data_IF_230320080359
#
_entry.id   IF_230320080359
#
_cell.length_a   1.000
_cell.length_b   1.000
_cell.length_c   1.000
_cell.angle_alpha   90.00
_cell.angle_beta   90.00
_cell.angle_gamma   90.00
#
_symmetry.space_group_name_H-M   'P 1'
#
loop_
_entity.id
_entity.type
_entity.pdbx_description
1 polymer ?
#
# COMPACT_ATOMS: atom_id res chain seq x y z
N UNK A 1 37.55 -39.65 50.01
CA UNK A 1 39.04 -40.29 49.69
C UNK A 1 38.44 -41.50 48.13
N UNK A 2 38.73 -41.33 47.00
CA UNK A 2 39.60 -40.76 46.49
C UNK A 2 39.76 -41.25 44.71
N UNK A 3 39.48 -39.79 43.85
CA UNK A 3 39.11 -38.62 43.32
C UNK A 3 38.76 -38.55 41.83
N UNK A 4 37.85 -37.87 41.59
CA UNK A 4 37.37 -37.40 40.09
C UNK A 4 38.64 -36.44 39.85
N UNK A 5 38.85 -37.08 38.34
CA UNK A 5 39.75 -36.10 37.14
C UNK A 5 38.78 -34.89 36.27
N UNK A 6 39.31 -34.12 36.69
CA UNK A 6 38.76 -33.01 35.85
C UNK A 6 39.61 -32.75 35.13
N UNK A 7 39.92 -32.89 33.58
CA UNK A 7 40.05 -32.60 32.19
C UNK A 7 39.78 -31.12 31.71
N UNK A 8 40.66 -30.30 32.26
CA UNK A 8 40.84 -28.54 31.62
C UNK A 8 41.52 -28.54 30.51
N UNK A 9 41.72 -28.58 29.37
CA UNK A 9 42.10 -28.35 27.95
C UNK A 9 41.94 -26.92 28.40
N UNK A 10 43.35 -25.93 28.13
CA UNK A 10 43.57 -24.64 28.19
C UNK A 10 43.79 -23.77 26.95
N UNK A 11 42.58 -23.40 26.25
CA UNK A 11 42.12 -22.60 25.74
C UNK A 11 42.93 -22.06 24.71
N UNK A 12 43.91 -22.07 24.00
CA UNK A 12 44.87 -20.91 23.38
C UNK A 12 44.31 -19.60 22.96
N UNK A 13 44.91 -18.92 23.61
CA UNK A 13 44.20 -17.36 23.19
C UNK A 13 45.48 -16.77 21.96
N UNK A 14 44.45 -16.77 20.56
CA UNK A 14 45.40 -16.26 20.01
C UNK A 14 45.09 -14.73 19.60
N UNK A 15 46.30 -14.61 19.88
CA UNK A 15 45.97 -12.67 19.30
C UNK A 15 45.70 -12.40 18.08
N UNK A 16 44.61 -11.91 17.29
CA UNK A 16 44.40 -11.51 16.27
C UNK A 16 45.09 -9.91 16.01
N UNK A 17 45.90 -10.08 15.45
CA UNK A 17 46.58 -8.15 14.61
C UNK A 17 45.26 -7.63 14.19
N UNK A 18 45.42 -6.15 14.63
CA UNK A 18 44.68 -5.37 14.35
C UNK A 18 44.75 -5.17 12.10
N UNK A 19 43.50 -5.49 11.80
CA UNK A 19 43.41 -4.94 10.66
C UNK A 19 42.32 -3.92 10.23
N UNK A 20 42.91 -2.74 10.11
CA UNK A 20 42.35 -1.62 10.06
C UNK A 20 42.23 -1.79 8.53
N UNK A 21 40.85 -1.86 7.93
CA UNK A 21 40.19 -1.76 6.52
C UNK A 21 38.62 -1.22 6.51
N UNK A 22 38.58 -0.59 6.10
CA UNK A 22 36.78 0.06 6.02
C UNK A 22 36.16 -0.55 5.11
N UNK A 23 34.73 -0.90 5.84
CA UNK A 23 33.73 -0.49 5.53
C UNK A 23 32.49 0.02 5.84
N UNK A 24 31.88 0.78 6.14
CA UNK A 24 30.38 1.36 6.39
C UNK A 24 29.31 0.94 5.92
N UNK A 25 28.26 -0.12 5.88
CA UNK A 25 27.59 -0.18 4.73
C UNK A 25 26.33 -1.33 5.06
N UNK A 26 26.34 -1.68 5.89
CA UNK A 26 25.43 -2.94 6.09
C UNK A 26 24.29 -2.86 8.01
N UNK A 27 23.90 -1.56 7.82
CA UNK A 27 23.02 -1.65 9.12
C UNK A 27 21.32 -2.44 8.63
N UNK A 28 21.12 -3.22 8.96
CA UNK A 28 19.83 -4.14 8.34
C UNK A 28 18.95 -3.14 8.44
N UNK A 29 18.71 -2.27 9.67
CA UNK A 29 17.36 -1.38 9.75
C UNK A 29 17.58 -0.26 9.08
N UNK A 30 17.50 -0.15 7.71
CA UNK A 30 17.81 1.22 6.84
C UNK A 30 16.55 2.02 6.31
N UNK A 31 16.16 2.80 6.31
CA UNK A 31 15.31 3.63 5.75
C UNK A 31 15.11 3.26 4.20
N UNK A 32 13.39 2.81 4.28
CA UNK A 32 12.71 2.13 3.00
C UNK A 32 12.79 3.53 1.80
N UNK A 33 13.01 3.29 1.06
CA UNK A 33 12.84 4.15 0.05
C UNK A 33 11.39 5.15 -0.38
N UNK A 34 11.18 6.17 0.70
CA UNK A 34 10.32 6.80 0.22
C UNK A 34 10.52 7.94 -1.00
N UNK A 35 9.48 8.48 -1.54
CA UNK A 35 9.58 9.56 -2.07
C UNK A 35 10.24 10.92 -1.76
N UNK A 36 11.19 11.40 -1.88
CA UNK A 36 11.53 13.06 -1.25
C UNK A 36 10.52 13.96 -1.80
N UNK A 37 10.31 14.66 -0.41
CA UNK A 37 9.27 16.01 -0.54
C UNK A 37 10.40 16.80 -1.73
N UNK A 38 9.66 16.43 -2.62
CA UNK A 38 10.12 17.73 -4.05
C UNK A 38 9.20 19.08 -2.93
N UNK A 39 10.06 20.01 -3.23
CA UNK A 39 9.61 21.66 -2.46
C UNK A 39 8.61 22.12 -4.14
N UNK A 40 8.45 21.35 -4.73
CA UNK A 40 7.15 20.91 -5.55
C UNK A 40 6.82 20.40 -5.03
N UNK A 41 5.51 21.06 -3.54
CA UNK A 41 4.09 20.11 -3.83
C UNK A 41 4.10 19.69 -5.48
N UNK A 42 3.66 18.48 -5.55
CA UNK A 42 3.44 18.18 -7.06
C UNK A 42 2.35 18.91 -6.78
N UNK A 43 1.97 20.00 -7.77
CA UNK A 43 1.33 21.36 -7.57
C UNK A 43 0.31 19.78 -8.47
N UNK A 44 -1.12 20.09 -7.90
CA UNK A 44 -2.23 20.50 -8.83
C UNK A 44 -2.13 21.18 -9.73
N UNK A 45 -1.23 20.85 -10.85
CA UNK A 45 -0.55 22.22 -12.21
C UNK A 45 -1.88 21.92 -12.62
N UNK A 46 -2.80 22.98 -12.81
CA UNK A 46 -3.83 23.26 -13.26
C UNK A 46 -3.64 22.80 -15.47
N UNK A 47 -3.73 21.78 -15.28
CA UNK A 47 -3.08 21.14 -16.64
C UNK A 47 -3.51 22.14 -17.89
N UNK A 48 -2.31 23.12 -18.36
CA UNK A 48 -2.23 24.28 -18.96
C UNK A 48 -3.26 24.51 -19.40
N UNK A 49 -4.61 24.45 -19.39
CA UNK A 49 -5.86 24.83 -20.46
C UNK A 49 -6.34 23.51 -21.59
N UNK A 50 -5.85 22.58 -21.23
CA UNK A 50 -6.04 21.51 -22.34
C UNK A 50 -7.31 21.14 -22.39
N UNK A 51 -8.25 21.90 -23.32
CA UNK A 51 -9.80 21.07 -23.58
C UNK A 51 -9.46 19.67 -23.87
N UNK A 52 -10.77 19.52 -23.20
CA UNK A 52 -10.64 17.87 -23.18
C UNK A 52 -10.86 17.03 -25.22
N UNK A 53 -11.27 18.16 -25.92
CA UNK A 53 -11.20 17.88 -27.21
C UNK A 53 -9.69 17.57 -28.21
N UNK A 54 -8.88 17.97 -27.82
CA UNK A 54 -7.24 18.09 -28.10
C UNK A 54 -6.92 17.18 -27.74
N UNK A 55 -7.09 16.88 -25.97
CA UNK A 55 -5.93 15.55 -25.41
C UNK A 55 -6.87 14.01 -26.31
N UNK A 56 -7.96 14.19 -26.50
CA UNK A 56 -8.88 13.01 -27.64
C UNK A 56 -8.41 13.11 -29.40
N UNK A 57 -7.66 14.47 -29.61
CA UNK A 57 -6.28 14.39 -30.54
C UNK A 57 -5.53 13.56 -30.67
N UNK A 58 -4.95 13.99 -29.57
CA UNK A 58 -3.11 13.82 -29.31
C UNK A 58 -3.21 12.67 -28.83
N UNK A 59 -4.27 11.96 -28.15
CA UNK A 59 -4.17 10.53 -28.08
C UNK A 59 -4.54 9.40 -29.20
N UNK A 60 -4.90 10.21 -30.24
CA UNK A 60 -5.27 9.41 -31.72
C UNK A 60 -6.96 9.17 -31.58
N UNK A 61 -7.78 9.59 -29.97
CA UNK A 61 -9.09 8.81 -30.04
C UNK A 61 -9.86 9.52 -30.68
N UNK A 62 -10.10 11.13 -31.54
CA UNK A 62 -10.71 11.29 -32.13
C UNK A 62 -9.67 12.09 -33.72
N UNK A 63 -10.58 12.11 -34.24
CA UNK A 63 -9.61 13.08 -36.09
C UNK A 63 -10.05 14.01 -35.60
N UNK A 64 -9.17 15.11 -36.62
CA UNK A 64 -10.20 16.09 -36.71
C UNK A 64 -11.37 16.58 -37.41
N UNK A 65 -11.62 15.85 -38.09
CA UNK A 65 -13.24 15.65 -38.53
C UNK A 65 -13.87 15.48 -37.66
N UNK A 66 -13.69 14.14 -37.12
CA UNK A 66 -14.90 13.95 -35.97
C UNK A 66 -14.75 14.65 -34.85
N UNK A 67 -14.01 15.63 -34.10
CA UNK A 67 -14.15 16.80 -33.55
C UNK A 67 -14.59 17.74 -33.79
N UNK A 68 -14.83 18.30 -35.34
CA UNK A 68 -15.96 19.06 -35.61
C UNK A 68 -17.33 18.72 -35.94
N UNK A 69 -17.16 16.90 -36.20
CA UNK A 69 -18.71 16.75 -35.74
C UNK A 69 -19.47 16.66 -34.44
N UNK A 70 -18.59 16.47 -33.28
CA UNK A 70 -18.66 16.72 -32.17
C UNK A 70 -19.36 18.12 -31.59
N UNK A 71 -17.83 18.76 -32.08
CA UNK A 71 -18.38 20.28 -31.91
C UNK A 71 -20.02 21.05 -32.63
N UNK A 72 -20.21 20.09 -33.68
CA UNK A 72 -21.32 20.43 -34.78
C UNK A 72 -22.86 20.18 -33.48
N UNK A 73 -22.27 18.99 -33.04
CA UNK A 73 -23.81 18.24 -32.11
C UNK A 73 -23.56 19.29 -30.73
N UNK A 74 -22.66 19.61 -30.27
CA UNK A 74 -22.35 20.06 -29.12
C UNK A 74 -23.07 21.43 -29.09
N UNK A 75 -22.94 22.08 -30.17
CA UNK A 75 -23.74 23.45 -30.16
C UNK A 75 -25.32 23.21 -30.75
N UNK A 76 -25.34 22.19 -31.33
CA UNK A 76 -27.15 22.13 -31.99
C UNK A 76 -27.80 21.03 -31.16
N UNK A 77 -27.22 20.82 -29.82
CA UNK A 77 -28.32 20.17 -28.58
C UNK A 77 -27.58 21.01 -27.25
N UNK A 78 -26.26 22.07 -27.16
CA UNK A 78 -26.26 22.23 -26.09
C UNK A 78 -25.60 21.66 -24.86
N UNK A 79 -24.62 20.55 -25.36
CA UNK A 79 -24.75 19.05 -24.77
C UNK A 79 -22.33 19.65 -24.49
N UNK A 80 -21.97 19.09 -23.22
CA UNK A 80 -20.47 19.12 -22.90
C UNK A 80 -19.88 17.93 -23.81
N UNK A 81 -18.78 18.46 -24.74
CA UNK A 81 -17.78 17.97 -25.97
C UNK A 81 -17.74 16.62 -25.64
N UNK A 82 -17.44 15.83 -24.16
CA UNK A 82 -17.70 14.52 -24.06
C UNK A 82 -18.73 13.64 -23.58
N UNK A 83 -19.91 13.89 -24.19
CA UNK A 83 -21.42 13.93 -23.89
C UNK A 83 -21.65 13.69 -25.31
N UNK A 84 -21.24 14.49 -26.26
CA UNK A 84 -21.64 14.46 -27.74
C UNK A 84 -20.28 13.95 -28.43
N UNK A 85 -19.35 13.27 -28.34
CA UNK A 85 -18.76 12.27 -28.41
C UNK A 85 -18.95 11.13 -28.49
N UNK A 86 -18.98 10.64 -26.48
CA UNK A 86 -19.84 9.50 -26.57
C UNK A 86 -21.36 9.37 -27.42
N UNK A 87 -22.44 10.33 -27.80
CA UNK A 87 -23.37 10.18 -27.94
C UNK A 87 -23.12 9.77 -29.79
N UNK A 88 -22.28 10.15 -30.62
CA UNK A 88 -21.70 9.99 -32.13
C UNK A 88 -20.66 8.55 -32.04
N UNK A 89 -20.95 7.79 -31.00
CA UNK A 89 -20.02 6.32 -30.52
C UNK A 89 -18.46 6.67 -31.34
N UNK A 90 -17.70 7.86 -31.48
CA UNK A 90 -16.74 8.25 -31.88
C UNK A 90 -15.92 7.55 -30.51
N UNK A 91 -15.72 7.66 -29.16
CA UNK A 91 -15.28 7.44 -28.14
C UNK A 91 -15.87 7.00 -27.08
N UNK A 92 -15.46 6.18 -26.31
CA UNK A 92 -15.97 5.49 -24.80
C UNK A 92 -16.09 6.53 -23.87
N UNK A 93 -17.15 6.15 -22.77
CA UNK A 93 -17.14 6.88 -21.61
C UNK A 93 -15.55 6.41 -21.01
N UNK A 94 -14.88 6.16 -21.43
CA UNK A 94 -13.18 5.36 -20.31
C UNK A 94 -12.61 6.12 -21.45
N UNK A 95 -12.50 6.64 -22.94
CA UNK A 95 -11.50 7.82 -23.29
C UNK A 95 -11.75 9.10 -23.02
N UNK A 96 -12.97 9.54 -22.37
CA UNK A 96 -13.35 10.99 -21.61
C UNK A 96 -13.04 10.74 -20.49
N UNK A 97 -12.60 10.03 -19.90
CA UNK A 97 -12.07 9.79 -18.57
C UNK A 97 -10.60 9.87 -18.38
N UNK A 98 -9.96 9.20 -19.51
CA UNK A 98 -8.24 8.86 -19.53
C UNK A 98 -8.20 10.57 -19.96
N UNK A 99 -9.00 11.24 -20.99
CA UNK A 99 -8.67 12.62 -21.12
C UNK A 99 -8.57 13.55 -20.45
N UNK A 100 -9.64 13.51 -19.42
CA UNK A 100 -10.16 13.78 -18.49
C UNK A 100 -9.02 14.39 -17.16
N UNK A 101 -8.29 12.97 -17.21
CA UNK A 101 -7.26 12.40 -15.50
C UNK A 101 -5.92 13.61 -16.62
N UNK A 102 -5.68 13.11 -17.59
CA UNK A 102 -4.72 14.02 -17.92
C UNK A 102 -4.98 15.57 -17.33
N UNK A 103 -5.93 15.97 -17.88
CA UNK A 103 -6.54 17.20 -17.56
C UNK A 103 -6.27 17.69 -16.35
N UNK A 104 -6.27 16.81 -15.45
CA UNK A 104 -6.35 17.16 -14.02
C UNK A 104 -5.38 16.28 -13.27
N UNK A 105 -4.09 16.30 -13.88
CA UNK A 105 -2.73 15.60 -13.00
C UNK A 105 -3.24 14.65 -12.35
N UNK A 106 -4.37 13.36 -12.70
CA UNK A 106 -4.80 12.52 -11.42
C UNK A 106 -3.98 11.14 -12.21
N UNK A 107 -3.07 10.30 -11.33
CA UNK A 107 -2.22 9.41 -11.71
C UNK A 107 -3.59 7.81 -11.29
N UNK A 108 -4.14 7.45 -13.14
CA UNK A 108 -4.09 6.18 -12.80
C UNK A 108 -4.20 5.56 -14.26
N UNK A 109 -4.16 4.19 -14.36
CA UNK A 109 -3.35 3.14 -14.86
C UNK A 109 -4.40 2.56 -16.12
N UNK A 110 -4.43 2.47 -17.55
CA UNK A 110 -5.08 1.77 -18.32
C UNK A 110 -5.08 0.16 -17.90
N UNK A 111 -5.90 0.05 -18.09
CA UNK A 111 -6.44 -1.62 -17.57
C UNK A 111 -5.13 -2.87 -18.40
N UNK A 112 -4.73 -3.87 -17.23
CA UNK A 112 -3.49 -4.20 -17.71
C UNK A 112 -2.43 -4.09 -17.78
N UNK A 113 -1.96 -2.56 -17.76
CA UNK A 113 -1.20 -1.42 -17.85
C UNK A 113 -0.08 -2.30 -16.70
N UNK A 114 1.32 -2.50 -17.27
CA UNK A 114 2.29 -2.71 -15.83
C UNK A 114 1.71 -4.36 -15.35
N UNK A 115 1.32 -4.80 -15.73
CA UNK A 115 0.82 -6.29 -15.14
C UNK A 115 0.29 -6.68 -13.87
N UNK A 116 -0.14 -5.19 -13.35
CA UNK A 116 -0.50 -5.38 -11.69
C UNK A 116 -2.21 -6.53 -11.76
N UNK A 117 -2.43 -6.42 -10.31
CA UNK A 117 -3.32 -7.45 -10.60
C UNK A 117 -4.96 -7.00 -11.17
N UNK A 118 -6.08 -7.04 -11.91
CA UNK A 118 -7.43 -6.23 -12.13
C UNK A 118 -8.16 -5.84 -11.29
N UNK A 119 -7.59 -6.53 -9.95
CA UNK A 119 -8.27 -6.30 -8.47
C UNK A 119 -7.68 -4.89 -7.67
N UNK A 120 -6.96 -4.46 -8.36
CA UNK A 120 -6.51 -2.86 -8.05
C UNK A 120 -7.40 -1.82 -8.38
N UNK A 121 -8.85 -1.56 -8.21
CA UNK A 121 -9.39 -0.85 -9.37
C UNK A 121 -9.52 0.35 -8.86
N UNK A 122 -8.95 0.96 -7.71
CA UNK A 122 -8.35 2.41 -7.61
C UNK A 122 -7.07 2.69 -8.59
N UNK A 123 -6.84 2.03 -9.11
CA UNK A 123 -5.32 1.87 -10.29
C UNK A 123 -5.99 2.27 -11.90
N UNK A 124 -6.99 0.75 -11.52
CA UNK A 124 -7.54 1.11 -13.37
C UNK A 124 -8.96 1.66 -13.57
N UNK A 125 -9.99 2.03 -12.60
CA UNK A 125 -10.88 2.16 -12.45
C UNK A 125 -11.45 3.52 -11.39
N UNK A 126 -10.71 4.89 -11.49
CA UNK A 126 -11.00 5.31 -10.36
C UNK A 126 -12.15 6.01 -10.36
N UNK A 127 -13.40 6.25 -11.24
CA UNK A 127 -14.34 6.82 -11.15
C UNK A 127 -15.60 6.15 -10.83
N UNK A 128 -15.01 5.03 -10.43
CA UNK A 128 -16.39 3.94 -9.60
C UNK A 128 -16.64 4.18 -8.87
N UNK A 129 -18.19 3.80 -8.17
CA UNK A 129 -18.82 4.61 -6.76
C UNK A 129 -17.84 3.39 -5.79
N UNK A 130 -17.30 2.67 -6.20
CA UNK A 130 -16.68 1.49 -4.83
C UNK A 130 -15.43 2.69 -4.68
N UNK A 131 -14.58 3.40 -5.91
CA UNK A 131 -12.94 3.87 -5.50
C UNK A 131 -13.91 4.98 -4.58
N UNK A 132 -15.15 5.45 -5.21
CA UNK A 132 -15.75 6.70 -4.01
C UNK A 132 -15.93 6.32 -2.33
N UNK A 133 -16.34 5.42 -2.60
CA UNK A 133 -16.18 4.35 -0.75
C UNK A 133 -14.61 4.58 -0.19
N UNK A 134 -13.54 4.36 -1.37
CA UNK A 134 -12.19 4.09 -0.85
C UNK A 134 -11.53 5.82 -0.29
N UNK A 135 -11.93 6.59 -1.20
CA UNK A 135 -11.40 7.91 -0.86
C UNK A 135 -12.61 8.56 0.28
N UNK A 136 -13.84 8.17 0.48
CA UNK A 136 -14.42 9.09 1.55
C UNK A 136 -13.43 7.92 3.03
N UNK A 137 -13.46 6.76 2.63
CA UNK A 137 -12.92 5.55 3.76
C UNK A 137 -11.53 6.63 4.26
N UNK A 138 -10.62 7.02 3.31
CA UNK A 138 -9.64 7.47 3.33
C UNK A 138 -9.60 8.90 4.21
N UNK A 139 -10.28 9.64 3.52
CA UNK A 139 -11.01 10.79 4.53
C UNK A 139 -11.08 10.93 5.77
N UNK A 140 -12.42 9.67 6.49
CA UNK A 140 -12.66 9.41 7.66
C UNK A 140 -10.86 9.23 8.56
N UNK A 141 -9.99 8.20 7.95
CA UNK A 141 -9.05 7.55 8.42
C UNK A 141 -8.33 9.08 8.75
N UNK A 142 -7.84 9.78 7.90
CA UNK A 142 -7.38 11.31 7.49
C UNK A 142 -7.51 11.66 8.89
N UNK A 143 -9.06 12.21 8.87
CA UNK A 143 -9.26 13.04 10.43
C UNK A 143 -9.31 12.18 11.45
N UNK A 144 -9.41 11.02 11.92
CA UNK A 144 -9.78 10.32 13.00
C UNK A 144 -8.44 9.80 13.49
N UNK A 145 -7.17 9.56 12.58
CA UNK A 145 -6.31 8.92 12.86
C UNK A 145 -4.76 9.58 12.37
N UNK A 146 -4.68 9.96 11.12
CA UNK A 146 -3.18 10.20 11.01
C UNK A 146 -3.28 11.30 11.01
N UNK A 147 -4.04 12.51 10.98
CA UNK A 147 -4.66 14.06 11.56
C UNK A 147 -4.28 14.04 12.73
N UNK A 148 -4.42 12.68 13.92
CA UNK A 148 -4.02 13.03 15.01
C UNK A 148 -2.45 12.73 15.07
N UNK A 149 -1.18 12.86 14.48
CA UNK A 149 0.06 12.48 14.47
C UNK A 149 0.70 11.39 13.94
N UNK A 150 -0.64 10.33 14.41
CA UNK A 150 -0.13 8.53 13.82
C UNK A 150 0.16 8.25 12.73
N UNK A 151 1.36 7.36 12.64
CA UNK A 151 1.89 7.25 11.48
C UNK A 151 1.29 6.06 10.62
N UNK A 152 1.37 5.45 11.08
CA UNK A 152 1.00 3.53 10.85
C UNK A 152 -0.38 3.24 11.46
N UNK A 153 -1.38 2.27 10.99
CA UNK A 153 -2.16 1.53 11.06
C UNK A 153 -2.54 0.03 10.60
N UNK A 154 -2.61 -1.12 11.55
CA UNK A 154 -3.14 -2.88 11.31
C UNK A 154 -4.64 -2.30 10.24
N UNK A 155 -4.20 -3.18 9.22
CA UNK A 155 -5.34 -3.44 8.81
C UNK A 155 -5.54 -4.90 8.84
N UNK A 156 -7.00 -5.51 9.55
CA UNK A 156 -7.08 -6.99 10.44
C UNK A 156 -8.25 -7.38 10.30
N UNK A 157 -8.46 -8.25 9.80
CA UNK A 157 -9.97 -9.35 9.44
C UNK A 157 -9.99 -10.68 9.74
N UNK A 158 -11.09 -10.86 9.34
CA UNK A 158 -11.58 -12.71 9.78
C UNK A 158 -11.92 -12.69 8.33
N UNK A 159 -12.03 -12.07 7.49
CA UNK A 159 -12.13 -12.53 5.69
C UNK A 159 -11.48 -13.57 4.98
N UNK A 160 -11.47 -13.60 3.90
CA UNK A 160 -10.35 -14.09 3.08
C UNK A 160 -9.20 -13.11 2.98
N UNK A 161 -8.16 -14.09 2.76
CA UNK A 161 -7.16 -13.21 2.33
C UNK A 161 -6.95 -12.34 1.55
N UNK A 162 -7.16 -12.59 0.63
CA UNK A 162 -7.76 -11.76 -1.00
C UNK A 162 -8.22 -10.50 -0.92
N UNK A 163 -9.82 -10.43 -0.20
CA UNK A 163 -10.49 -9.51 0.41
C UNK A 163 -9.77 -8.58 1.10
N UNK A 164 -8.81 -9.06 2.06
CA UNK A 164 -8.09 -8.25 3.35
C UNK A 164 -6.91 -7.13 1.69
N UNK A 165 -5.79 -7.94 1.74
CA UNK A 165 -4.91 -7.89 0.34
C UNK A 165 -5.70 -6.67 -0.53
N UNK A 166 -6.65 -7.03 -1.10
CA UNK A 166 -7.26 -6.03 -2.25
C UNK A 166 -7.31 -5.37 -1.67
N UNK A 167 -8.07 -5.23 0.05
CA UNK A 167 -9.09 -3.59 0.60
C UNK A 167 -7.85 -3.20 0.82
N UNK A 168 -6.60 -3.63 1.45
CA UNK A 168 -5.17 -2.92 1.42
C UNK A 168 -4.77 -2.04 0.71
N UNK A 169 -4.56 -2.88 -0.46
CA UNK A 169 -4.03 -2.35 -1.56
C UNK A 169 -4.63 -0.98 -2.44
N UNK A 170 -5.43 -1.51 -2.60
CA UNK A 170 -6.57 -0.13 -3.05
C UNK A 170 -6.83 0.72 -1.83
N UNK A 171 -6.69 0.59 -0.94
CA UNK A 171 -6.52 1.87 0.44
C UNK A 171 -5.19 2.62 -0.22
N UNK A 172 -4.12 2.09 -0.38
CA UNK A 172 -3.09 2.77 -0.47
C UNK A 172 -2.92 3.54 -1.34
N UNK A 173 -3.44 2.98 -2.68
CA UNK A 173 -3.48 3.33 -3.71
C UNK A 173 -4.36 4.95 -4.02
N UNK A 174 -5.27 5.08 -2.81
CA UNK A 174 -5.62 5.99 -3.37
C UNK A 174 -5.54 7.21 -1.85
N UNK A 175 -4.55 6.78 -0.73
CA UNK A 175 -3.59 7.28 0.12
C UNK A 175 -2.50 8.15 -1.04
N UNK A 176 -2.21 7.18 -1.92
CA UNK A 176 -0.36 7.49 -3.01
C UNK A 176 -1.81 8.94 -3.50
N UNK A 177 -2.58 8.71 -4.29
CA UNK A 177 -3.21 9.07 -4.83
C UNK A 177 -3.38 10.59 -4.79
N UNK A 178 -3.77 10.81 -2.94
CA UNK A 178 -3.85 12.28 -2.05
C UNK A 178 -2.43 13.01 -2.00
N UNK A 179 -1.49 12.42 -2.53
CA UNK A 179 -0.14 13.21 -2.32
C UNK A 179 0.66 12.66 -1.09
N UNK A 180 -0.01 12.10 -0.14
CA UNK A 180 0.74 10.91 0.98
C UNK A 180 1.45 10.00 0.08
N UNK A 181 3.04 10.08 1.17
CA UNK A 181 4.26 9.00 1.33
C UNK A 181 3.20 8.29 1.72
N UNK A 182 3.65 7.15 0.85
CA UNK A 182 2.66 5.35 1.36
C UNK A 182 3.34 4.84 1.14
N UNK A 183 3.76 3.58 2.80
CA UNK A 183 4.13 2.66 2.24
C UNK A 183 3.26 1.44 3.28
N UNK A 184 3.10 0.63 1.98
CA UNK A 184 2.36 -0.85 1.91
C UNK A 184 2.54 -1.96 2.73
N UNK A 185 2.55 -2.73 3.46
CA UNK A 185 3.71 -3.58 4.37
C UNK A 185 2.60 -5.28 3.97
N UNK A 186 3.35 -6.26 3.77
CA UNK A 186 2.59 -7.21 3.78
C UNK A 186 3.27 -7.75 5.35
N UNK A 187 2.70 -8.02 6.57
CA UNK A 187 2.33 -8.99 7.47
C UNK A 187 2.20 -10.17 7.73
N UNK A 188 1.18 -10.19 6.48
CA UNK A 188 0.85 -11.61 6.33
C UNK A 188 1.77 -12.62 6.04
N UNK A 189 2.78 -12.91 6.77
CA UNK A 189 3.94 -14.06 6.33
C UNK A 189 3.39 -15.43 6.20
N UNK A 190 2.08 -15.59 5.65
CA UNK A 190 1.71 -17.59 5.77
C UNK A 190 1.52 -17.53 4.30
N UNK A 191 0.53 -16.53 4.07
CA UNK A 191 -0.31 -16.20 2.67
C UNK A 191 -0.43 -15.24 2.18
N UNK A 192 0.95 -14.55 1.80
CA UNK A 192 1.21 -12.96 1.50
C UNK A 192 0.51 -12.83 -0.68
N UNK A 193 0.04 -11.57 -0.05
CA UNK A 193 -0.66 -11.37 -1.24
C UNK A 193 -0.05 -9.91 -2.52
N UNK A 194 0.72 -9.30 -1.71
CA UNK A 194 0.61 -8.03 -2.26
C UNK A 194 1.73 -8.01 -3.22
N UNK A 195 2.62 -9.24 -3.29
CA UNK A 195 3.66 -9.21 -4.38
C UNK A 195 2.61 -9.60 -5.22
N UNK A 196 1.88 -10.70 -6.14
CA UNK A 196 1.00 -11.41 -6.36
C UNK A 196 0.21 -9.50 -7.37
N UNK A 197 -0.68 -8.49 -6.27
CA UNK A 197 -1.07 -7.79 -6.61
C UNK A 197 -0.47 -6.68 -7.35
N UNK A 198 0.75 -6.11 -6.94
CA UNK A 198 1.48 -5.27 -7.67
C UNK A 198 2.95 -6.40 -8.55
N UNK A 199 2.74 -6.96 -8.77
CA UNK A 199 3.07 -7.85 -9.56
C UNK A 199 4.82 -7.27 -9.01
N UNK A 200 5.43 -7.97 -8.29
CA UNK A 200 6.78 -7.80 -7.19
C UNK A 200 7.40 -8.79 -7.51
N UNK A 201 8.51 -9.00 -7.56
CA UNK A 201 9.78 -9.89 -7.82
C UNK A 201 9.97 -10.68 -6.40
N UNK A 202 9.33 -11.98 -6.13
CA UNK A 202 9.73 -12.37 -5.01
C UNK A 202 11.68 -12.88 -4.53
N UNK A 203 11.74 -11.50 -3.83
CA UNK A 203 13.08 -11.66 -3.50
C UNK A 203 13.17 -11.73 -1.93
N UNK A 204 13.24 -10.79 -1.55
CA UNK A 204 13.00 -10.56 -0.40
C UNK A 204 12.32 -9.30 0.52
N UNK A 205 12.00 -9.23 1.77
CA UNK A 205 10.62 -8.62 1.90
C UNK A 205 10.94 -8.43 3.76
N UNK A 206 9.61 -8.55 4.20
CA UNK A 206 9.24 -7.68 5.80
C UNK A 206 10.09 -9.09 6.50
N UNK A 207 9.83 -10.27 6.10
CA UNK A 207 10.64 -11.26 7.00
C UNK A 207 12.15 -10.88 7.16
N UNK A 208 12.72 -10.87 5.63
CA UNK A 208 14.35 -11.10 5.88
C UNK A 208 14.78 -10.04 6.66
N UNK A 209 14.46 -8.70 5.84
CA UNK A 209 14.18 -7.26 6.88
C UNK A 209 14.70 -7.79 8.16
N UNK A 210 13.62 -8.39 8.99
CA UNK A 210 13.63 -8.26 10.62
C UNK A 210 14.52 -9.24 10.98
N UNK A 211 15.04 -10.13 10.56
CA UNK A 211 16.18 -10.86 10.34
C UNK A 211 17.64 -10.67 10.22
N UNK A 212 17.52 -9.46 9.58
CA UNK A 212 18.54 -8.53 9.07
C UNK A 212 19.42 -9.00 8.00
N UNK A 213 18.68 -10.16 6.24
CA UNK A 213 19.14 -10.96 5.82
C UNK A 213 18.95 -9.14 4.26
N UNK A 214 18.14 -8.48 4.72
CA UNK A 214 17.70 -7.71 3.72
C UNK A 214 18.07 -6.13 3.98
N UNK A 215 18.14 -5.09 3.36
CA UNK A 215 17.77 -3.73 3.57
C UNK A 215 16.41 -3.17 3.23
N UNK A 216 16.89 -2.01 2.93
CA UNK A 216 15.68 -0.90 2.15
C UNK A 216 15.32 -1.24 0.28
N UNK A 217 16.25 -2.24 0.01
CA UNK A 217 15.99 -2.58 -0.97
C UNK A 217 15.45 -3.58 -1.23
N UNK A 218 14.74 -4.53 -0.10
CA UNK A 218 13.45 -4.81 -0.26
C UNK A 218 12.09 -4.75 -0.59
N UNK A 219 12.12 -3.03 -0.11
CA UNK A 219 10.58 -2.09 -0.90
C UNK A 219 10.90 -1.82 -1.77
N UNK A 220 9.79 -2.07 -2.46
CA UNK A 220 9.71 -1.61 -3.54
C UNK A 220 8.65 -0.06 -4.37
N UNK A 221 9.49 0.54 -4.87
CA UNK A 221 8.42 1.95 -5.33
C UNK A 221 7.66 1.58 -6.40
N UNK A 222 6.52 1.64 -6.32
CA UNK A 222 5.28 1.17 -7.32
C UNK A 222 5.28 2.78 -8.61
N UNK A 223 6.10 2.64 -9.31
CA UNK A 223 6.39 4.00 -10.51
C UNK A 223 5.58 4.46 -10.79
N UNK A 224 3.95 3.35 -11.61
CA UNK A 224 2.99 4.17 -11.96
C UNK A 224 2.20 5.04 -11.27
N UNK A 225 2.90 4.74 -9.85
CA UNK A 225 1.31 4.99 -9.05
C UNK A 225 1.92 6.01 -7.75
N UNK A 226 2.58 7.09 -8.03
CA UNK A 226 3.77 8.36 -7.59
C UNK A 226 3.34 8.42 -5.78
N UNK A 227 4.13 8.15 -5.05
CA UNK A 227 4.22 8.04 -3.67
C UNK A 227 3.69 6.95 -3.02
N UNK A 228 3.80 5.95 -3.71
CA UNK A 228 3.36 4.56 -3.29
C UNK A 228 4.65 3.24 -3.40
N UNK A 229 5.15 3.33 -1.68
CA UNK A 229 6.11 2.04 -1.34
C UNK A 229 5.41 0.53 -1.12
N UNK A 230 6.05 -0.14 -1.49
CA UNK A 230 5.45 -1.62 -0.99
C UNK A 230 6.34 -2.51 -0.58
N UNK A 231 6.52 -3.07 0.77
CA UNK A 231 7.34 -3.90 1.76
C UNK A 231 6.46 -5.59 1.28
N UNK A 232 6.65 -6.08 0.14
CA UNK A 232 6.41 -7.64 0.38
C UNK A 232 6.42 -8.50 1.64
N UNK A 233 5.94 -9.51 1.65
CA UNK A 233 6.20 -10.53 2.95
C UNK A 233 7.88 -10.97 3.04
N UNK A 234 8.00 -11.13 1.97
CA UNK A 234 9.63 -11.84 2.14
C UNK A 234 9.96 -13.43 1.66
N UNK A 235 10.63 -13.54 2.36
CA UNK A 235 10.96 -15.43 2.66
C UNK A 235 9.84 -15.62 3.68
N UNK A 236 8.57 -16.81 3.84
CA UNK A 236 8.19 -17.11 4.85
C UNK A 236 9.00 -18.45 5.68
N UNK A 237 8.71 -17.36 6.70
CA UNK A 237 9.38 -17.95 8.74
C UNK A 237 8.70 -18.91 9.14
N UNK A 238 9.80 -19.96 9.85
CA UNK A 238 9.08 -20.62 10.51
C UNK A 238 8.17 -20.31 11.71
N UNK A 239 8.14 -19.70 12.18
CA UNK A 239 7.80 -18.70 13.45
C UNK A 239 6.84 -17.51 12.97
N UNK A 240 6.38 -17.15 11.92
CA UNK A 240 5.58 -15.85 11.56
C UNK A 240 5.42 -14.68 13.22
N UNK A 241 4.62 -15.32 14.00
CA UNK A 241 3.60 -14.70 15.21
C UNK A 241 5.42 -13.67 16.16
N UNK A 242 5.91 -14.75 16.53
CA UNK A 242 7.26 -14.48 17.01
C UNK A 242 7.84 -13.56 16.36
N UNK A 243 8.50 -13.82 15.15
CA UNK A 243 8.92 -12.71 14.33
C UNK A 243 8.60 -11.32 14.08
N UNK A 244 6.81 -11.01 14.09
CA UNK A 244 6.68 -9.97 14.65
C UNK A 244 6.15 -9.12 15.40
N UNK A 245 6.50 -9.85 16.40
CA UNK A 245 6.51 -10.22 18.05
C UNK A 245 7.77 -9.21 18.49
N UNK A 246 8.62 -9.34 18.11
CA UNK A 246 10.39 -8.55 18.08
C UNK A 246 10.45 -6.97 17.60
N UNK A 247 10.91 -6.26 19.00
CA UNK A 247 10.90 -4.94 19.03
C UNK A 247 11.29 -4.55 18.21
N UNK A 248 12.31 -5.10 16.55
CA UNK A 248 12.74 -4.90 15.41
C UNK A 248 11.54 -4.17 14.90
N UNK A 249 10.41 -5.00 14.57
CA UNK A 249 9.38 -4.76 14.29
C UNK A 249 8.89 -3.33 14.30
N UNK A 250 8.34 -2.85 15.97
CA UNK A 250 8.43 -1.64 16.32
C UNK A 250 9.61 -0.81 15.77
N UNK A 251 10.55 -0.90 15.96
CA UNK A 251 11.56 -0.22 15.00
C UNK A 251 11.48 0.00 13.96
N UNK A 252 11.05 -1.18 13.12
CA UNK A 252 10.85 -0.69 11.01
C UNK A 252 10.00 0.41 11.44
N UNK A 253 8.89 0.46 11.95
CA UNK A 253 7.79 0.92 11.53
C UNK A 253 7.94 2.82 11.78
N UNK A 254 8.95 2.68 13.28
CA UNK A 254 9.23 4.19 13.76
C UNK A 254 10.25 4.66 12.70
N UNK A 255 11.24 3.91 12.39
CA UNK A 255 12.17 4.40 11.66
C UNK A 255 11.69 5.27 10.25
N UNK A 256 10.89 4.43 9.24
CA UNK A 256 9.85 4.63 8.52
C UNK A 256 8.76 5.67 8.73
N UNK A 257 8.41 6.00 10.05
CA UNK A 257 7.54 7.22 10.16
C UNK A 257 7.95 8.68 10.18
N UNK A 258 9.43 8.25 9.91
CA UNK A 258 9.96 9.94 9.20
C UNK A 258 9.63 10.02 8.01
N UNK A 259 9.88 9.07 6.84
CA UNK A 259 9.57 9.61 6.18
C UNK A 259 8.41 9.14 4.98
N UNK A 260 7.38 8.26 5.86
CA UNK A 260 6.24 8.14 5.01
C UNK A 260 5.15 8.97 5.61
N UNK A 261 4.11 9.48 5.24
CA UNK A 261 3.14 10.10 6.02
C UNK A 261 1.93 9.14 6.09
N UNK A 262 2.02 7.86 5.54
CA UNK A 262 0.87 6.86 6.02
C UNK A 262 1.67 5.46 5.67
N UNK A 263 1.49 4.99 6.44
CA UNK A 263 2.15 3.25 6.98
C UNK A 263 0.75 2.35 7.02
N UNK A 264 0.22 1.81 5.73
CA UNK A 264 -0.55 0.28 5.84
C UNK A 264 -0.06 -0.71 6.37
N UNK A 265 -0.67 -1.66 7.24
CA UNK A 265 -0.01 -2.86 7.12
C UNK A 265 -1.13 -3.97 7.35
N UNK A 266 -0.67 -4.63 6.06
CA UNK A 266 -2.54 -5.76 5.97
C UNK A 266 -1.34 -6.73 6.71
N UNK A 267 -2.77 -7.83 7.74
CA UNK A 267 -2.27 -8.79 8.24
C UNK A 267 -3.01 -10.01 7.73
N UNK A 268 -2.65 -11.26 8.29
CA UNK A 268 -2.99 -12.55 8.24
C UNK A 268 -4.60 -12.48 8.82
N UNK A 269 -5.46 -13.30 8.33
CA UNK A 269 -7.25 -13.20 8.90
C UNK A 269 -7.03 -14.20 9.91
N UNK A 270 -7.50 -14.00 10.72
CA UNK A 270 -8.09 -15.05 11.84
C UNK A 270 -7.27 -15.71 13.11
N UNK A 271 -5.94 -15.47 12.64
CA UNK A 271 -4.82 -15.54 14.01
C UNK A 271 -4.50 -14.53 14.52
N UNK A 272 -4.94 -14.55 15.73
CA UNK A 272 -4.74 -13.19 17.13
C UNK A 272 -3.83 -13.43 17.01
N UNK A 273 -2.29 -14.17 17.24
CA UNK A 273 -1.57 -14.52 17.71
C UNK A 273 -0.36 -13.89 16.59
N UNK A 274 -1.09 -13.58 15.48
CA UNK A 274 -0.13 -12.60 14.20
C UNK A 274 -1.00 -11.14 14.32
N UNK A 275 -1.65 -10.96 14.63
CA UNK A 275 -2.51 -9.77 15.24
C UNK A 275 -2.51 -9.04 16.23
N UNK A 276 -1.94 -9.31 17.02
CA UNK A 276 -1.78 -8.62 18.30
C UNK A 276 -0.13 -7.67 18.10
N UNK A 277 0.44 -8.64 17.99
CA UNK A 277 1.86 -7.85 17.08
C UNK A 277 1.81 -6.87 16.76
N UNK A 278 1.12 -7.17 15.50
CA UNK A 278 0.63 -5.95 14.77
C UNK A 278 0.20 -4.64 15.01
N UNK A 279 -1.00 -4.88 15.29
CA UNK A 279 -1.67 -3.89 16.48
C UNK A 279 -0.84 -3.17 17.29
N UNK A 280 -0.12 -4.03 18.51
CA UNK A 280 0.67 -3.34 19.44
C UNK A 280 1.86 -2.48 18.87
N UNK A 281 2.56 -3.28 17.54
CA UNK A 281 3.55 -2.44 17.14
C UNK A 281 2.90 -0.82 16.36
N UNK A 282 1.77 -0.69 15.67
CA UNK A 282 1.12 0.38 15.19
C UNK A 282 0.57 1.00 16.19
N UNK A 283 -0.05 0.72 17.21
CA UNK A 283 -0.72 1.21 18.37
C UNK A 283 -2.67 1.30 17.84
N UNK A 284 -3.02 0.78 16.90
CA UNK A 284 -3.83 1.34 16.02
C UNK A 284 -4.48 0.24 15.27
N UNK A 285 -5.48 -0.41 14.84
CA UNK A 285 -6.14 -1.10 13.79
C UNK A 285 -7.43 -0.42 13.42
N UNK A 286 -7.64 -1.01 11.65
CA UNK A 286 -9.25 -1.03 11.15
C UNK A 286 -9.38 -1.92 10.90
N UNK A 287 -10.77 -2.71 11.17
CA UNK A 287 -11.62 -4.19 11.93
C UNK A 287 -12.33 -4.43 10.22
N UNK A 288 -11.56 -5.01 9.14
CA UNK A 288 -12.20 -5.09 7.88
C UNK A 288 -13.10 -6.60 7.88
N UNK A 289 -14.38 -6.89 7.56
CA UNK A 289 -15.45 -7.55 7.56
C UNK A 289 -16.09 -7.88 6.29
N UNK A 290 -16.15 -9.06 5.37
CA UNK A 290 -16.52 -9.29 4.59
C UNK A 290 -17.85 -9.60 4.78
N UNK A 291 -18.50 -9.02 3.80
CA UNK A 291 -20.31 -9.36 3.81
C UNK A 291 -20.71 -11.00 3.69
N UNK A 292 -21.11 -11.59 4.31
CA UNK A 292 -21.60 -13.22 4.54
C UNK A 292 -20.63 -14.09 4.77
N UNK A 293 -19.19 -13.42 5.02
CA UNK A 293 -17.69 -14.56 4.84
C UNK A 293 -17.08 -14.32 5.92
N UNK A 294 -17.20 -13.10 6.81
CA UNK A 294 -17.26 -12.98 8.29
C UNK A 294 -17.78 -13.73 8.92
N UNK A 295 -17.42 -14.12 10.04
CA UNK A 295 -18.57 -14.49 11.35
C UNK A 295 -18.63 -13.85 12.12
N UNK A 296 -19.75 -13.11 12.63
CA UNK A 296 -19.98 -12.23 13.45
C UNK A 296 -19.86 -12.18 15.09
N UNK A 297 -19.47 -13.72 15.42
CA UNK A 297 -18.66 -14.31 16.45
C UNK A 297 -17.20 -14.17 16.43
N UNK A 298 -16.26 -14.33 15.16
CA UNK A 298 -14.86 -14.11 15.17
C UNK A 298 -14.70 -12.46 15.19
N UNK A 299 -15.76 -11.83 14.19
CA UNK A 299 -15.51 -10.09 14.29
C UNK A 299 -15.66 -9.83 15.59
N UNK A 300 -16.46 -10.10 16.69
CA UNK A 300 -16.67 -9.32 18.15
C UNK A 300 -15.20 -10.44 18.74
N UNK A 301 -14.88 -11.81 18.68
CA UNK A 301 -13.69 -11.69 19.39
C UNK A 301 -12.57 -10.94 18.99
N UNK A 302 -11.96 -10.85 17.49
CA UNK A 302 -11.10 -9.73 17.29
C UNK A 302 -10.84 -8.54 17.60
N UNK A 303 -12.17 -8.13 17.71
CA UNK A 303 -12.44 -6.66 18.13
C UNK A 303 -11.71 -6.40 19.56
N UNK A 304 -13.11 -7.43 20.49
CA UNK A 304 -12.55 -7.60 21.91
C UNK A 304 -10.86 -7.77 22.19
N UNK A 305 -10.46 -9.10 21.63
CA UNK A 305 -9.27 -8.66 22.42
C UNK A 305 -8.19 -7.68 21.93
N UNK A 306 -8.50 -6.87 20.28
CA UNK A 306 -7.58 -5.89 20.18
C UNK A 306 -8.01 -4.28 21.39
N UNK A 307 -9.08 -4.63 21.98
CA UNK A 307 -9.28 -3.79 22.99
C UNK A 307 -9.18 -4.21 24.41
N UNK A 308 -9.30 -5.66 24.95
CA UNK A 308 -8.46 -5.99 25.80
C UNK A 308 -7.30 -5.44 26.28
N UNK A 309 -6.28 -5.49 25.23
CA UNK A 309 -5.26 -5.45 24.90
C UNK A 309 -4.32 -4.02 25.32
N UNK A 310 -5.84 -3.11 24.98
CA UNK A 310 -5.31 -1.78 25.30
C UNK A 310 -5.17 -1.12 23.76
N UNK A 311 -5.18 -1.54 22.78
CA UNK A 311 -5.43 -0.90 21.86
C UNK A 311 -5.86 -0.36 20.86
N UNK A 312 -5.71 0.53 19.99
CA UNK A 312 -7.08 1.56 19.41
C UNK A 312 -7.61 0.60 18.38
N UNK A 313 -8.93 0.43 17.98
CA UNK A 313 -9.72 0.19 17.43
C UNK A 313 -10.18 1.44 16.63
N UNK A 314 -9.65 1.93 15.74
CA UNK A 314 -10.22 3.08 14.82
C UNK A 314 -11.46 2.93 14.09
N UNK A 315 -11.74 1.80 13.73
CA UNK A 315 -13.34 1.51 13.25
C UNK A 315 -13.29 0.37 12.51
N UNK A 316 -14.48 0.03 11.57
CA UNK A 316 -14.34 -1.06 10.91
C UNK A 316 -15.16 -0.91 9.72
N UNK A 317 -14.82 -1.46 8.49
CA UNK A 317 -14.81 -1.62 7.37
C UNK A 317 -15.81 -2.82 7.03
N UNK A 318 -17.22 -2.70 6.69
CA UNK A 318 -17.64 -3.27 5.44
C UNK A 318 -17.55 -3.76 3.97
N UNK A 319 -16.97 -4.82 4.01
CA UNK A 319 -16.40 -5.26 2.23
C UNK A 319 -17.74 -5.88 1.51
N UNK A 320 -18.44 -5.49 0.57
CA UNK A 320 -19.25 -5.80 0.11
C UNK A 320 -18.49 -6.36 -1.39
N UNK A 321 -18.57 -7.17 -1.92
CA UNK A 321 -18.22 -7.60 -3.35
C UNK A 321 -19.58 -8.40 -3.51
#
# INVERSE_FOLDING_TARGET
>A
MMDAPTDHEPILVGRVARRQTANNQNNPMSVLPAETRSSATVPMALGKDLKLGQLLLDSGKLSAADAERVLRLQKAKNLRFGDAAVRLGLVSEQDILLALSQQFDYPYLAPGANGFSDELVAAYQPFTPQVEQLRALRSQLMLRWFGTGQRSLALVGTGPTGSMSNLAANLAIVFSQLGERTLLIDANLRRPMLHELFNLPVRHGLSDVLIGRAGSEAAVRIEPLLGLTVLSAGTQPPNPAELLARPTFAELLALNAEVFDVILVNTAPTHLAEILPVCAATQGALLMVDQHLSAAADVRAAASAIQHAGLSLVGSVLNRR
#
